data_IF_826317933441
#
_entry.id   IF_826317933441
#
_cell.length_a   1.000
_cell.length_b   1.000
_cell.length_c   1.000
_cell.angle_alpha   90.00
_cell.angle_beta   90.00
_cell.angle_gamma   90.00
#
_symmetry.space_group_name_H-M   'P 1'
#
loop_
_entity.id
_entity.type
_entity.pdbx_description
1 polymer ?
#
# COMPACT_ATOMS: atom_id res chain seq x y z
N UNK A 1 72.82 7.39 -20.98
CA UNK A 1 71.85 6.79 -19.53
C UNK A 1 70.67 7.61 -19.06
N UNK A 2 70.23 8.86 -19.57
CA UNK A 2 69.47 9.78 -19.07
C UNK A 2 67.96 9.00 -19.93
N UNK A 3 68.34 8.67 -20.85
CA UNK A 3 67.26 8.47 -22.08
C UNK A 3 66.15 7.22 -21.95
N UNK A 4 66.59 6.28 -20.42
CA UNK A 4 66.28 5.08 -20.62
C UNK A 4 64.97 4.70 -19.37
N UNK A 5 65.35 6.36 -18.44
CA UNK A 5 64.72 6.17 -17.48
C UNK A 5 63.49 7.02 -17.68
N UNK A 6 63.27 7.61 -18.96
CA UNK A 6 61.57 8.50 -19.23
C UNK A 6 60.89 7.43 -20.00
N UNK A 7 61.84 6.49 -20.61
CA UNK A 7 60.57 5.63 -21.16
C UNK A 7 59.73 4.55 -19.91
N UNK A 8 60.51 4.33 -18.95
CA UNK A 8 60.03 3.18 -17.93
C UNK A 8 59.06 4.01 -16.86
N UNK A 9 58.63 5.30 -17.30
CA UNK A 9 57.67 6.14 -15.95
C UNK A 9 56.17 6.32 -17.13
N UNK A 10 55.93 6.27 -18.37
CA UNK A 10 55.19 6.37 -19.45
C UNK A 10 54.19 5.09 -19.22
N UNK A 11 54.51 3.86 -18.56
CA UNK A 11 54.01 2.64 -18.74
C UNK A 11 53.02 2.10 -17.56
N UNK A 12 53.24 3.41 -16.70
CA UNK A 12 52.16 2.82 -15.02
C UNK A 12 50.88 3.79 -15.21
N UNK A 13 50.36 4.33 -16.56
CA UNK A 13 48.96 5.29 -16.37
C UNK A 13 47.94 4.34 -17.29
N UNK A 14 48.29 3.21 -17.39
CA UNK A 14 47.13 2.37 -18.53
C UNK A 14 45.92 1.53 -17.68
N UNK A 15 46.72 1.42 -16.87
CA UNK A 15 45.39 0.44 -15.81
C UNK A 15 44.69 1.50 -14.78
N UNK A 16 43.83 2.16 -15.05
CA UNK A 16 42.85 3.04 -14.27
C UNK A 16 41.62 2.80 -15.51
N UNK A 17 40.79 2.15 -15.58
CA UNK A 17 39.18 2.15 -16.17
C UNK A 17 38.40 0.54 -16.18
N UNK A 18 38.50 -0.25 -15.12
CA UNK A 18 37.65 -1.05 -14.92
C UNK A 18 36.31 -0.61 -14.35
N UNK A 19 35.54 -0.60 -15.26
CA UNK A 19 33.93 0.18 -15.01
C UNK A 19 33.29 -1.01 -14.62
N UNK A 20 33.27 -0.56 -12.99
CA UNK A 20 32.05 -1.24 -12.09
C UNK A 20 30.95 -1.41 -12.67
N UNK A 21 30.52 -2.43 -13.34
CA UNK A 21 29.38 -3.01 -14.29
C UNK A 21 28.70 -3.46 -12.89
N UNK A 22 28.24 -3.60 -11.40
CA UNK A 22 28.15 -4.09 -10.48
C UNK A 22 26.74 -3.36 -9.65
N UNK A 23 25.99 -2.62 -10.74
CA UNK A 23 24.98 -2.04 -9.75
C UNK A 23 23.75 -1.95 -10.55
N UNK A 24 23.17 -3.01 -11.13
CA UNK A 24 21.99 -2.61 -12.18
C UNK A 24 20.82 -4.07 -11.93
N UNK A 25 21.48 -4.65 -10.48
CA UNK A 25 20.53 -5.66 -10.06
C UNK A 25 19.54 -5.64 -9.14
N UNK A 26 19.69 -4.34 -8.67
CA UNK A 26 18.87 -4.04 -7.49
C UNK A 26 17.68 -2.46 -7.56
N UNK A 27 17.63 -2.49 -8.28
CA UNK A 27 16.00 -1.73 -8.51
C UNK A 27 14.62 -1.94 -9.00
N UNK A 28 13.96 -3.63 -8.70
CA UNK A 28 13.02 -4.01 -8.74
C UNK A 28 12.68 -4.37 -7.48
N UNK A 29 13.19 -4.43 -6.35
CA UNK A 29 12.89 -4.26 -4.80
C UNK A 29 12.11 -3.26 -4.07
N UNK A 30 12.02 -2.00 -4.71
CA UNK A 30 12.61 -1.10 -4.04
C UNK A 30 11.13 -0.24 -3.61
N UNK A 31 9.84 -0.32 -4.05
CA UNK A 31 8.49 -0.28 -4.02
C UNK A 31 7.64 -1.02 -3.63
N UNK A 32 7.88 -1.86 -2.84
CA UNK A 32 6.64 -3.29 -2.88
C UNK A 32 5.81 -2.93 -0.75
N UNK A 33 5.02 -2.48 -1.57
CA UNK A 33 4.18 -2.35 0.16
C UNK A 33 4.20 -3.66 0.88
N UNK A 34 4.98 -4.52 0.08
CA UNK A 34 5.30 -6.49 0.97
C UNK A 34 5.98 -6.28 1.53
N UNK A 35 7.37 -5.14 1.68
CA UNK A 35 8.42 -4.48 2.11
C UNK A 35 8.08 -4.63 3.34
N UNK A 36 6.72 -3.99 4.30
CA UNK A 36 6.39 -3.70 5.25
C UNK A 36 6.39 -4.33 6.44
N UNK A 37 7.15 -4.68 7.16
CA UNK A 37 7.60 -5.98 8.17
C UNK A 37 6.16 -6.06 9.31
N UNK A 38 5.29 -4.79 9.71
CA UNK A 38 4.59 -4.86 10.04
C UNK A 38 3.13 -5.06 10.29
N UNK A 39 2.98 -6.18 11.83
CA UNK A 39 1.58 -6.90 12.06
C UNK A 39 0.39 -6.53 11.87
N UNK A 40 -0.41 -6.74 11.22
CA UNK A 40 -2.13 -6.59 11.61
C UNK A 40 -2.96 -7.22 11.47
N UNK A 41 -4.13 -7.44 12.61
CA UNK A 41 -5.10 -7.75 13.07
C UNK A 41 -6.43 -7.57 11.67
N UNK A 42 -6.98 -8.81 11.51
CA UNK A 42 -8.32 -8.69 10.86
C UNK A 42 -9.46 -8.58 11.53
N UNK A 43 -10.47 -8.40 10.99
CA UNK A 43 -12.04 -7.87 11.75
C UNK A 43 -11.41 -9.61 12.41
N UNK A 44 -11.43 -10.82 12.11
CA UNK A 44 -11.35 -11.53 12.68
C UNK A 44 -10.76 -12.06 13.88
N UNK A 45 -9.88 -10.85 14.04
CA UNK A 45 -8.79 -11.34 15.35
C UNK A 45 -7.77 -12.04 14.48
N UNK A 46 -7.50 -12.61 13.29
CA UNK A 46 -6.25 -12.93 13.05
C UNK A 46 -5.13 -12.15 12.55
N UNK A 47 -4.04 -12.45 13.11
CA UNK A 47 -2.88 -11.59 13.24
C UNK A 47 -2.10 -12.45 10.97
N UNK A 48 -2.06 -11.35 10.62
CA UNK A 48 -1.62 -11.63 9.13
C UNK A 48 -0.20 -9.98 8.52
N UNK A 49 0.56 -10.39 7.91
CA UNK A 49 1.31 -9.15 7.46
C UNK A 49 1.09 -8.92 6.18
N UNK A 50 1.29 -8.16 5.62
CA UNK A 50 0.95 -7.03 4.17
C UNK A 50 1.35 -8.41 3.31
N UNK A 51 2.55 -8.99 3.38
CA UNK A 51 3.18 -9.79 2.34
C UNK A 51 2.65 -11.22 2.24
N UNK A 52 1.59 -11.21 3.06
CA UNK A 52 0.27 -12.29 3.01
C UNK A 52 -0.69 -12.58 1.99
N UNK A 53 -0.72 -10.63 1.65
CA UNK A 53 -1.80 -10.54 0.38
C UNK A 53 -1.05 -11.15 -0.79
N UNK A 54 0.21 -11.22 -1.04
CA UNK A 54 1.07 -11.15 -2.08
C UNK A 54 0.21 -12.35 -3.23
N UNK A 55 0.01 -12.13 -4.08
CA UNK A 55 -0.29 -12.52 -5.80
C UNK A 55 -1.75 -12.31 -5.67
N UNK A 56 -1.94 -10.97 -4.85
CA UNK A 56 -3.64 -10.48 -4.56
C UNK A 56 -3.36 -9.23 -5.57
N UNK A 57 -3.89 -8.07 -6.29
CA UNK A 57 -4.00 -6.98 -5.99
C UNK A 57 -4.83 -6.62 -5.12
N UNK A 58 -4.68 -5.06 -4.62
CA UNK A 58 -4.81 -4.46 -3.56
C UNK A 58 -5.45 -3.18 -3.89
N UNK A 59 -6.83 -2.58 -3.42
CA UNK A 59 -7.61 -1.60 -3.32
C UNK A 59 -7.57 -1.32 -1.91
N UNK A 60 -7.01 -0.54 -1.52
CA UNK A 60 -6.55 0.19 -0.23
C UNK A 60 -7.01 1.40 0.22
N UNK A 61 -7.98 1.79 1.33
CA UNK A 61 -8.36 3.10 1.69
C UNK A 61 -7.73 3.02 3.45
N UNK A 62 -7.70 4.08 3.85
CA UNK A 62 -7.53 4.29 5.12
C UNK A 62 -8.47 5.05 5.89
N UNK A 63 -9.57 4.55 6.62
CA UNK A 63 -10.86 5.16 7.62
C UNK A 63 -10.17 4.63 9.01
N UNK A 64 -11.63 5.55 10.02
CA UNK A 64 -12.08 4.97 11.00
C UNK A 64 -13.45 4.46 11.26
N UNK A 65 -13.91 3.48 11.87
CA UNK A 65 -15.25 3.31 12.11
C UNK A 65 -16.41 4.61 12.89
N UNK A 66 -15.95 5.65 13.93
CA UNK A 66 -16.30 6.31 14.49
C UNK A 66 -17.10 7.44 13.18
N UNK A 67 -16.09 7.47 12.32
CA UNK A 67 -16.54 8.73 11.12
C UNK A 67 -17.83 8.66 10.64
N UNK A 68 -18.38 9.95 11.34
CA UNK A 68 -19.83 9.76 10.35
C UNK A 68 -20.14 10.41 9.04
N UNK A 69 -19.41 11.13 8.37
CA UNK A 69 -18.88 12.13 7.32
C UNK A 69 -18.24 11.67 5.81
N UNK A 70 -16.72 11.82 6.39
CA UNK A 70 -16.15 11.38 5.00
C UNK A 70 -16.01 9.75 4.36
N UNK A 71 -15.86 9.08 6.05
CA UNK A 71 -15.48 7.69 5.89
C UNK A 71 -16.71 6.60 4.98
N UNK A 72 -17.67 6.98 5.48
CA UNK A 72 -19.17 6.81 4.61
C UNK A 72 -18.88 6.54 3.26
N UNK A 73 -18.93 7.73 2.74
CA UNK A 73 -18.41 8.06 1.41
C UNK A 73 -17.60 7.12 0.37
N UNK A 74 -16.05 7.33 0.97
CA UNK A 74 -15.06 6.64 1.04
C UNK A 74 -15.23 4.84 0.58
N UNK A 75 -16.23 4.38 1.82
CA UNK A 75 -16.27 2.91 2.10
C UNK A 75 -17.62 2.81 0.53
N UNK A 76 -18.90 3.86 0.36
CA UNK A 76 -19.66 3.62 -0.79
C UNK A 76 -18.78 3.79 -2.00
N UNK A 77 -17.71 4.19 -2.57
CA UNK A 77 -16.87 4.86 -3.41
C UNK A 77 -15.99 3.06 -3.33
N UNK A 78 -15.60 2.50 -2.73
CA UNK A 78 -15.18 1.14 -2.72
C UNK A 78 -15.94 0.19 -3.03
N UNK A 79 -16.99 0.36 -2.68
CA UNK A 79 -18.10 -0.79 -2.93
C UNK A 79 -18.50 -0.52 -4.52
N UNK A 80 -18.79 0.54 -4.82
CA UNK A 80 -18.51 1.05 -6.27
C UNK A 80 -17.96 0.91 -7.09
N UNK A 81 -16.76 0.87 -6.42
CA UNK A 81 -15.16 0.27 -7.45
C UNK A 81 -15.65 -1.36 -7.52
N UNK A 82 -15.33 -1.94 -6.26
CA UNK A 82 -15.63 -3.43 -6.74
C UNK A 82 -17.12 -3.66 -7.30
N UNK A 83 -18.11 -3.34 -7.46
CA UNK A 83 -19.15 -3.56 -8.38
C UNK A 83 -18.68 -3.27 -10.05
N UNK A 84 -18.06 -2.76 -10.19
CA UNK A 84 -17.24 -2.75 -11.67
C UNK A 84 -16.00 -3.30 -11.97
N UNK A 85 -15.23 -3.92 -11.19
CA UNK A 85 -14.13 -4.86 -11.32
C UNK A 85 -14.85 -6.39 -11.67
N UNK A 86 -14.20 -6.59 -13.36
CA UNK A 86 -14.84 -7.86 -13.71
C UNK A 86 -14.54 -8.82 -12.41
N UNK A 87 -15.56 -9.97 -12.29
CA UNK A 87 -15.63 -11.17 -11.65
C UNK A 87 -14.47 -12.06 -11.65
N UNK A 88 -13.85 -12.53 -12.51
CA UNK A 88 -12.42 -12.89 -12.87
C UNK A 88 -11.18 -12.02 -11.87
N UNK A 89 -11.30 -11.04 -12.08
CA UNK A 89 -10.65 -10.01 -11.15
C UNK A 89 -10.45 -9.80 -10.32
N UNK A 90 -12.28 -9.89 -9.77
CA UNK A 90 -12.44 -9.05 -8.24
C UNK A 90 -12.13 -10.68 -7.42
N UNK A 91 -12.12 -11.84 -7.39
CA UNK A 91 -11.51 -12.91 -7.11
C UNK A 91 -9.92 -12.84 -6.59
N UNK A 92 -9.48 -11.35 -7.98
CA UNK A 92 -7.41 -12.09 -7.46
C UNK A 92 -7.27 -10.74 -6.92
N UNK A 93 -8.30 -9.71 -6.40
CA UNK A 93 -8.04 -8.47 -5.81
C UNK A 93 -8.52 -8.65 -4.14
N UNK A 94 -8.19 -8.11 -3.15
CA UNK A 94 -8.88 -7.74 -2.10
C UNK A 94 -9.06 -6.48 -1.54
N UNK A 95 -10.06 -6.19 -1.39
CA UNK A 95 -10.43 -4.71 -0.85
C UNK A 95 -10.21 -4.65 0.79
N UNK A 96 -9.20 -3.46 0.89
CA UNK A 96 -8.77 -3.39 2.35
C UNK A 96 -9.26 -1.94 2.56
N UNK A 97 -9.55 -2.15 4.05
CA UNK A 97 -10.03 -0.84 4.79
C UNK A 97 -8.81 -0.92 6.39
N UNK A 98 -8.42 -0.35 6.27
CA UNK A 98 -7.17 -0.30 7.43
C UNK A 98 -7.52 1.50 8.16
N UNK A 99 -7.97 0.46 9.33
CA UNK A 99 -8.23 1.77 10.59
C UNK A 99 -6.95 2.46 10.98
N UNK A 100 -7.06 3.82 11.24
CA UNK A 100 -6.20 4.90 11.99
C UNK A 100 -6.38 4.88 13.02
N UNK A 101 -7.54 4.54 13.63
CA UNK A 101 -7.89 4.45 15.43
C UNK A 101 -7.76 3.14 16.30
N UNK A 102 -6.44 2.85 16.76
CA UNK A 102 -5.87 1.58 17.08
C UNK A 102 -6.97 1.61 18.27
N UNK A 103 -6.88 3.07 19.12
CA UNK A 103 -7.15 2.79 20.60
C UNK A 103 -9.37 2.25 20.64
N UNK A 104 -9.80 2.93 19.75
CA UNK A 104 -11.10 2.82 19.19
C UNK A 104 -11.61 1.29 18.63
N UNK A 105 -11.31 1.32 17.53
CA UNK A 105 -11.40 0.05 16.37
C UNK A 105 -10.60 -1.22 17.02
N UNK A 106 -11.19 -1.92 17.56
CA UNK A 106 -10.87 -3.28 18.12
C UNK A 106 -11.50 -4.45 16.84
N UNK A 107 -10.70 -5.23 16.47
CA UNK A 107 -11.43 -6.56 15.69
C UNK A 107 -12.88 -6.52 15.87
N UNK A 108 -13.62 -6.65 16.89
CA UNK A 108 -14.72 -6.86 17.49
C UNK A 108 -15.70 -5.49 17.18
N UNK A 109 -15.13 -4.29 17.04
CA UNK A 109 -15.43 -3.24 16.04
C UNK A 109 -15.79 -3.01 15.05
N UNK A 110 -14.58 -3.39 14.18
CA UNK A 110 -14.23 -3.40 12.98
C UNK A 110 -14.94 -4.74 12.15
N UNK A 111 -15.51 -5.46 12.78
CA UNK A 111 -16.48 -7.21 12.23
C UNK A 111 -17.59 -6.32 12.01
N UNK A 112 -18.29 -5.52 13.57
CA UNK A 112 -19.55 -5.14 13.62
C UNK A 112 -20.07 -3.78 12.46
N UNK A 113 -18.89 -2.86 12.43
CA UNK A 113 -18.57 -2.40 11.01
C UNK A 113 -18.55 -3.11 9.65
N UNK A 114 -18.15 -4.21 9.53
CA UNK A 114 -18.10 -4.58 8.41
C UNK A 114 -19.34 -5.03 8.00
N UNK A 115 -19.98 -5.81 8.67
CA UNK A 115 -21.82 -5.97 8.83
C UNK A 115 -22.25 -4.82 8.86
N UNK A 116 -22.54 -3.94 8.95
CA UNK A 116 -23.33 -2.70 8.92
C UNK A 116 -22.87 -2.05 7.66
N UNK A 117 -21.84 -2.10 7.00
CA UNK A 117 -21.59 -1.80 5.78
C UNK A 117 -21.46 -2.67 4.99
N UNK A 118 -22.08 -3.79 4.73
CA UNK A 118 -22.26 -4.85 3.63
C UNK A 118 -20.86 -4.96 3.25
N UNK A 119 -19.62 -5.35 3.74
CA UNK A 119 -17.97 -5.57 3.67
C UNK A 119 -17.73 -7.00 4.75
N UNK A 120 -18.95 -8.16 4.58
CA UNK A 120 -18.51 -9.66 5.15
C UNK A 120 -18.44 -10.59 4.09
N UNK A 121 -16.78 -11.41 4.42
CA UNK A 121 -16.46 -12.27 3.45
C UNK A 121 -15.62 -11.45 2.15
N UNK A 122 -15.25 -12.62 1.35
CA UNK A 122 -14.39 -12.08 0.19
C UNK A 122 -15.01 -10.72 -0.62
N UNK A 123 -14.57 -10.00 -1.38
CA UNK A 123 -13.28 -9.46 -1.34
C UNK A 123 -12.53 -8.68 0.09
N UNK A 124 -13.46 -8.41 0.99
CA UNK A 124 -13.70 -7.42 2.05
C UNK A 124 -12.14 -7.82 3.10
N UNK A 125 -11.25 -6.47 3.43
CA UNK A 125 -10.25 -7.18 4.47
C UNK A 125 -10.09 -5.70 5.80
N UNK A 126 -10.67 -5.94 6.52
CA UNK A 126 -10.22 -4.91 7.54
C UNK A 126 -9.54 -4.88 8.72
N UNK A 127 -8.24 -3.88 8.55
CA UNK A 127 -6.87 -4.29 9.60
C UNK A 127 -6.60 -2.97 10.16
N UNK A 128 -6.42 -3.50 11.37
CA UNK A 128 -6.13 -2.56 12.48
C UNK A 128 -4.33 -2.96 13.23
N UNK A 129 -3.84 -2.39 13.71
CA UNK A 129 -2.12 -2.31 13.99
C UNK A 129 -1.86 -1.26 15.27
N UNK A 130 -0.89 -1.33 15.62
CA UNK A 130 -0.19 -0.32 16.25
C UNK A 130 -0.20 1.05 15.55
N UNK A 131 -0.05 2.16 16.87
CA UNK A 131 0.09 3.39 16.05
C UNK A 131 1.59 3.84 15.05
N UNK A 132 2.41 3.06 15.27
CA UNK A 132 3.48 3.16 14.60
C UNK A 132 3.62 2.20 13.04
N UNK A 133 2.70 1.30 12.89
CA UNK A 133 2.82 0.26 11.65
C UNK A 133 1.48 1.02 10.88
N UNK A 134 0.74 1.83 11.66
CA UNK A 134 -0.06 2.67 11.39
C UNK A 134 0.20 4.10 10.25
N UNK A 135 0.96 4.69 11.18
CA UNK A 135 2.39 5.25 10.31
C UNK A 135 3.05 5.20 9.28
N UNK A 136 3.65 3.87 9.81
CA UNK A 136 4.41 3.57 8.30
C UNK A 136 4.09 3.24 7.29
N UNK A 137 2.55 2.59 7.31
CA UNK A 137 1.58 2.66 6.21
C UNK A 137 1.10 3.95 5.77
N UNK A 138 0.37 5.03 6.45
CA UNK A 138 0.08 5.86 5.72
C UNK A 138 1.09 7.05 5.31
N UNK A 139 2.86 6.47 5.50
CA UNK A 139 3.47 7.40 5.00
C UNK A 139 4.08 6.67 3.65
N UNK A 140 3.92 5.44 3.33
CA UNK A 140 3.54 4.82 2.07
C UNK A 140 2.79 5.18 0.78
N UNK A 141 1.18 5.44 1.56
CA UNK A 141 0.13 6.00 1.07
C UNK A 141 -0.30 7.46 1.25
N UNK A 142 1.27 7.83 1.40
CA UNK A 142 0.93 9.52 1.14
C UNK A 142 -0.27 10.17 1.98
N UNK A 143 -1.25 9.07 2.95
CA UNK A 143 -2.20 9.70 3.76
C UNK A 143 -1.41 10.51 4.82
N UNK A 144 -2.60 12.22 4.82
CA UNK A 144 -2.06 12.80 6.22
C UNK A 144 -3.35 12.47 7.10
N UNK A 145 -2.73 11.73 8.71
CA UNK A 145 -4.11 12.12 9.31
C UNK A 145 -3.59 12.40 10.48
N UNK A 146 -4.70 13.09 11.42
CA UNK A 146 -3.79 14.23 12.71
C UNK A 146 -5.42 13.95 14.04
N UNK A 147 -5.42 13.09 14.92
CA UNK A 147 -6.29 13.21 15.81
C UNK A 147 -6.61 14.23 16.49
N UNK A 148 -7.89 14.82 16.52
CA UNK A 148 -9.01 15.97 16.86
C UNK A 148 -9.29 16.04 18.01
N UNK A 149 -10.15 14.98 18.14
CA UNK A 149 -10.29 14.55 19.72
C UNK A 149 -10.31 13.18 19.58
N UNK A 150 -11.30 12.85 20.95
CA UNK A 150 -10.55 10.96 21.52
C UNK A 150 -11.54 10.57 20.39
N UNK A 151 -12.60 10.68 19.63
CA UNK A 151 -13.07 9.68 18.53
C UNK A 151 -12.97 10.39 17.33
N UNK A 152 -12.48 11.91 16.73
CA UNK A 152 -12.53 12.35 15.87
C UNK A 152 -11.16 12.33 15.06
N UNK A 153 -10.90 12.17 13.65
CA UNK A 153 -9.76 12.51 12.96
C UNK A 153 -10.05 13.48 11.81
N UNK A 154 -9.11 13.99 11.68
CA UNK A 154 -8.89 14.93 9.88
C UNK A 154 -7.92 13.55 9.34
N UNK A 155 -8.42 13.05 8.12
CA UNK A 155 -7.34 12.62 6.92
C UNK A 155 -7.76 12.79 5.77
N UNK A 156 -6.68 12.53 5.19
CA UNK A 156 -6.71 12.62 3.13
C UNK A 156 -7.63 11.22 3.01
N UNK A 157 -8.46 11.60 1.69
CA UNK A 157 -9.32 10.83 1.26
C UNK A 157 -8.98 10.13 0.11
N UNK A 158 -7.78 9.42 0.39
CA UNK A 158 -7.11 8.36 -0.94
C UNK A 158 -7.12 7.03 -1.16
N UNK A 159 -7.71 6.59 -2.49
CA UNK A 159 -7.96 5.31 -2.22
C UNK A 159 -6.47 4.85 -3.41
N UNK A 160 -5.48 3.75 -3.26
CA UNK A 160 -4.91 3.13 -3.57
C UNK A 160 -4.80 2.07 -4.22
N UNK A 161 -4.06 1.85 -5.64
CA UNK A 161 -3.99 0.62 -6.15
C UNK A 161 -2.71 -0.22 -6.16
N UNK A 162 -2.91 -1.42 -5.71
CA UNK A 162 -1.23 -2.10 -5.62
C UNK A 162 -1.66 -3.41 -6.93
N UNK A 163 -0.47 -3.51 -7.37
CA UNK A 163 -0.71 -5.07 -8.27
C UNK A 163 -0.42 -6.46 -7.47
N UNK A 164 -0.18 -7.48 -8.04
CA UNK A 164 -0.07 -8.60 -7.26
C UNK A 164 1.43 -9.14 -6.56
N UNK A 165 2.25 -8.01 -7.38
CA UNK A 165 3.91 -7.58 -6.34
C UNK A 165 4.16 -6.54 -5.04
N UNK A 166 2.73 -5.84 -5.13
CA UNK A 166 2.26 -4.79 -3.81
C UNK A 166 3.37 -3.65 -4.81
N UNK A 167 3.74 -3.53 -6.03
CA UNK A 167 3.81 -2.08 -6.22
C UNK A 167 2.45 -1.69 -7.30
N UNK A 168 2.99 0.26 -6.36
CA UNK A 168 1.51 0.85 -6.49
C UNK A 168 1.24 1.11 -7.72
N UNK A 169 0.56 1.56 -8.69
CA UNK A 169 -0.18 1.28 -9.87
C UNK A 169 -0.82 2.83 -10.14
N UNK A 170 -2.12 3.21 -9.18
CA UNK A 170 -2.54 4.09 -9.39
C UNK A 170 -3.25 4.65 -7.68
N UNK A 171 -3.12 6.07 -7.52
CA UNK A 171 -3.62 7.02 -6.28
C UNK A 171 -4.18 7.48 -6.86
N UNK A 172 -5.32 7.94 -6.42
CA UNK A 172 -6.44 8.88 -6.45
C UNK A 172 -6.92 9.50 -4.93
N UNK A 173 -6.75 11.20 -4.72
CA UNK A 173 -7.01 11.67 -4.05
C UNK A 173 -7.97 12.45 -3.97
N UNK A 174 -8.73 12.84 -3.23
CA UNK A 174 -10.06 13.80 -2.87
C UNK A 174 -11.94 13.19 -3.42
N UNK A 175 -12.45 13.39 -4.71
CA UNK A 175 -13.18 12.81 -5.52
C UNK A 175 -12.92 11.70 -6.07
N UNK A 176 -13.73 10.36 -5.76
CA UNK A 176 -13.05 9.09 -6.41
C UNK A 176 -13.76 8.87 -7.30
N UNK A 177 -13.35 8.78 -9.11
CA UNK A 177 -13.79 8.34 -9.73
C UNK A 177 -13.93 6.89 -10.18
N UNK A 178 -15.15 6.07 -9.82
CA UNK A 178 -14.56 4.83 -9.89
C UNK A 178 -14.74 4.08 -11.00
N UNK A 179 -14.82 4.36 -11.88
CA UNK A 179 -14.61 3.89 -13.29
C UNK A 179 -13.07 3.89 -13.45
N UNK A 180 -12.49 4.91 -13.19
CA UNK A 180 -11.28 4.75 -13.30
C UNK A 180 -10.30 3.80 -12.86
N UNK A 181 -10.94 3.91 -11.13
CA UNK A 181 -10.07 3.08 -10.35
C UNK A 181 -10.53 1.21 -10.65
N UNK A 182 -11.61 1.00 -10.74
CA UNK A 182 -11.66 -0.55 -11.64
C UNK A 182 -11.63 -0.85 -12.91
N UNK A 183 -11.29 0.42 -13.89
CA UNK A 183 -10.82 0.03 -15.10
C UNK A 183 -9.01 -0.43 -14.65
N UNK A 184 -8.29 0.55 -14.24
CA UNK A 184 -7.20 0.56 -13.32
C UNK A 184 -7.23 -1.39 -13.07
N UNK A 185 -7.28 -1.43 -11.68
CA UNK A 185 -7.87 -3.13 -11.66
C UNK A 185 -8.09 -4.02 -12.74
N UNK A 186 -8.75 -3.65 -13.81
CA UNK A 186 -9.55 -4.85 -14.43
C UNK A 186 -7.84 -4.82 -15.95
N UNK A 187 -7.36 -3.68 -15.95
CA UNK A 187 -5.74 -3.83 -16.88
C UNK A 187 -4.54 -4.67 -15.94
N UNK A 188 -4.64 -4.91 -14.94
CA UNK A 188 -3.82 -5.74 -13.68
C UNK A 188 -3.72 -7.29 -14.49
N UNK A 189 -2.06 -7.89 -14.22
CA UNK A 189 -2.11 -9.21 -14.92
C UNK A 189 -1.92 -9.69 -13.69
#
# INVERSE_FOLDING_TARGET
MKNLIFLLITSLFLFSCQEHKDQQENTDLKESIFLLDSKWQTQDAKEIQLKDLKGKNIVIVMIFTSCQTACPILVADMQKIASKIDPKKLKETTMVLVSIDPENDTPEVLKAYAKQRHLEGEPWLLLRSDKESIRELANVLAVKYKKISPIVFSHSNIITVFNKKGEMINQIEGTVNSDEVAKTVNGLN
#
